data_IF_629138310083
#
_entry.id   IF_629138310083
#
_cell.length_a   1.000
_cell.length_b   1.000
_cell.length_c   1.000
_cell.angle_alpha   90.00
_cell.angle_beta   90.00
_cell.angle_gamma   90.00
#
_symmetry.space_group_name_H-M   'P 1'
#
loop_
_entity.id
_entity.type
_entity.pdbx_description
1 polymer ?
#
# COMPACT_ATOMS: atom_id res chain seq x y z
N UNK A 1 -18.72 1.49 28.20
CA UNK A 1 -17.52 1.89 27.27
C UNK A 1 -18.28 0.99 26.06
N UNK A 2 -18.60 -0.39 25.91
CA UNK A 2 -19.64 -1.03 24.77
C UNK A 2 -20.12 -0.26 24.15
N UNK A 3 -21.04 0.66 24.59
CA UNK A 3 -21.80 1.49 23.93
C UNK A 3 -21.20 2.30 22.82
N UNK A 4 -20.63 3.03 23.57
CA UNK A 4 -19.99 3.97 22.53
C UNK A 4 -18.71 3.46 21.60
N UNK A 5 -18.37 2.33 22.22
CA UNK A 5 -17.16 1.97 21.33
C UNK A 5 -18.39 1.11 19.76
N UNK A 6 -19.78 0.72 20.21
CA UNK A 6 -20.06 0.51 18.98
C UNK A 6 -20.85 1.54 18.21
N UNK A 7 -20.94 3.11 19.04
CA UNK A 7 -21.19 4.19 18.14
C UNK A 7 -20.03 4.45 17.20
N UNK A 8 -18.97 4.63 17.74
CA UNK A 8 -17.58 4.79 16.83
C UNK A 8 -17.49 3.63 15.86
N UNK A 9 -17.44 2.70 15.85
CA UNK A 9 -17.78 1.67 14.75
C UNK A 9 -18.51 1.73 13.88
N UNK A 10 -19.92 2.17 13.87
CA UNK A 10 -20.66 3.12 13.23
C UNK A 10 -20.21 4.06 12.37
N UNK A 11 -19.50 4.61 13.23
CA UNK A 11 -19.20 5.93 12.65
C UNK A 11 -17.79 6.14 11.73
N UNK A 12 -16.84 5.06 11.90
CA UNK A 12 -16.52 4.63 11.02
C UNK A 12 -16.64 4.39 9.83
N UNK A 13 -17.67 3.18 9.84
CA UNK A 13 -18.02 2.48 8.64
C UNK A 13 -19.29 3.37 7.80
N UNK A 14 -19.80 4.73 8.24
CA UNK A 14 -20.34 5.66 8.04
C UNK A 14 -19.78 6.28 6.98
N UNK A 15 -17.86 6.75 7.92
CA UNK A 15 -17.49 7.35 6.99
C UNK A 15 -16.81 6.90 5.65
N UNK A 16 -16.70 5.50 5.97
CA UNK A 16 -16.16 4.56 4.86
C UNK A 16 -16.87 4.45 3.60
N UNK A 17 -18.46 4.11 4.28
CA UNK A 17 -19.05 4.16 3.34
C UNK A 17 -19.45 5.66 2.36
N UNK A 18 -19.34 6.92 2.59
CA UNK A 18 -19.21 7.93 2.27
C UNK A 18 -17.52 8.73 1.52
N UNK A 19 -17.37 7.91 0.93
CA UNK A 19 -16.06 8.08 0.61
C UNK A 19 -15.78 9.31 -0.39
N UNK A 20 -15.54 10.20 -0.69
CA UNK A 20 -15.82 11.32 -2.12
C UNK A 20 -15.65 10.90 -3.30
N UNK A 21 -16.70 10.44 -4.14
CA UNK A 21 -16.58 10.41 -5.52
C UNK A 21 -15.70 11.28 -6.40
N UNK A 22 -15.13 10.58 -7.56
CA UNK A 22 -14.77 8.71 -7.24
C UNK A 22 -13.20 9.21 -7.60
N UNK A 23 -12.61 8.49 -6.56
CA UNK A 23 -10.84 8.78 -6.23
C UNK A 23 -10.36 7.14 -7.43
N UNK A 24 -11.31 6.23 -8.12
CA UNK A 24 -10.99 5.59 -9.05
C UNK A 24 -11.98 5.57 -9.53
N UNK A 25 -11.74 6.30 -10.74
CA UNK A 25 -12.70 6.29 -12.25
C UNK A 25 -11.70 5.29 -13.43
N UNK A 26 -12.39 3.69 -13.35
CA UNK A 26 -12.07 3.26 -14.56
C UNK A 26 -12.99 4.01 -15.50
N UNK A 27 -13.50 5.24 -15.39
CA UNK A 27 -14.58 5.47 -16.69
C UNK A 27 -13.33 6.29 -17.31
N UNK A 28 -13.16 5.75 -18.50
CA UNK A 28 -12.46 6.22 -19.52
C UNK A 28 -12.73 7.75 -19.98
N UNK A 29 -12.50 8.84 -19.24
CA UNK A 29 -12.32 10.02 -20.01
C UNK A 29 -10.90 10.61 -20.26
N UNK A 30 -10.69 9.91 -21.74
CA UNK A 30 -9.47 9.95 -21.84
C UNK A 30 -8.59 11.83 -21.95
N UNK A 31 -9.75 12.65 -21.52
CA UNK A 31 -9.34 14.09 -21.28
C UNK A 31 -8.77 13.95 -19.56
N UNK A 32 -8.97 13.18 -18.99
CA UNK A 32 -8.80 13.51 -17.56
C UNK A 32 -7.46 12.68 -16.75
N UNK A 33 -6.53 12.03 -17.64
CA UNK A 33 -5.32 10.92 -17.23
C UNK A 33 -4.03 11.89 -16.26
N UNK A 34 -4.50 12.55 -15.22
CA UNK A 34 -3.46 13.04 -14.32
C UNK A 34 -2.20 12.02 -14.51
N UNK A 35 -1.19 12.37 -14.98
CA UNK A 35 0.13 11.83 -15.01
C UNK A 35 0.23 11.50 -13.56
N UNK A 36 0.90 10.88 -13.03
CA UNK A 36 1.85 9.45 -11.86
C UNK A 36 2.25 11.01 -11.42
N UNK A 37 3.12 11.80 -12.08
CA UNK A 37 3.88 13.49 -11.39
C UNK A 37 3.17 14.56 -10.94
N UNK A 38 1.84 14.33 -11.71
CA UNK A 38 0.88 15.75 -11.60
C UNK A 38 -0.29 15.33 -10.54
N UNK A 39 -0.51 14.61 -10.26
CA UNK A 39 -1.50 14.15 -8.97
C UNK A 39 -0.69 14.46 -7.84
N UNK A 40 0.05 14.37 -7.50
CA UNK A 40 0.49 14.70 -6.31
C UNK A 40 0.46 16.41 -5.72
N UNK A 41 0.63 16.93 -7.15
CA UNK A 41 0.78 18.47 -6.99
C UNK A 41 -0.67 19.59 -7.10
N UNK A 42 -1.44 18.32 -7.53
CA UNK A 42 -2.88 19.07 -7.80
C UNK A 42 -4.22 18.33 -6.86
N UNK A 43 -3.82 17.27 -6.44
CA UNK A 43 -4.81 16.75 -5.24
C UNK A 43 -4.88 17.43 -4.32
N UNK A 44 -6.11 17.42 -3.85
CA UNK A 44 -7.01 18.23 -2.80
C UNK A 44 -6.44 17.76 -1.06
N UNK A 45 -5.77 18.47 -0.42
CA UNK A 45 -4.82 18.15 1.31
C UNK A 45 -5.78 18.52 2.10
N UNK A 46 -6.60 17.78 2.88
CA UNK A 46 -7.11 18.05 4.16
C UNK A 46 -6.61 17.11 5.48
N UNK A 47 -7.19 17.48 6.44
CA UNK A 47 -6.59 16.44 6.97
C UNK A 47 -7.44 15.16 7.34
N UNK A 48 -7.10 14.33 8.31
CA UNK A 48 -7.95 12.71 7.75
C UNK A 48 -9.23 12.86 8.80
N UNK A 49 -9.15 13.82 9.79
CA UNK A 49 -10.31 14.44 10.85
C UNK A 49 -11.28 14.77 9.66
N UNK A 50 -10.78 15.79 8.63
CA UNK A 50 -11.82 16.57 8.01
C UNK A 50 -12.23 16.12 6.75
N UNK A 51 -11.46 14.88 6.05
CA UNK A 51 -11.95 13.76 5.31
C UNK A 51 -13.07 12.50 6.03
N UNK A 52 -12.81 12.40 6.70
CA UNK A 52 -13.92 11.44 8.08
C UNK A 52 -15.04 11.87 8.51
N UNK A 53 -14.72 13.19 8.59
CA UNK A 53 -15.45 13.32 9.77
C UNK A 53 -15.23 12.46 11.17
N UNK A 54 -14.45 12.13 11.48
CA UNK A 54 -14.17 11.66 12.62
C UNK A 54 -13.03 12.60 13.36
N UNK A 55 -13.22 12.84 14.68
CA UNK A 55 -12.26 13.90 15.22
C UNK A 55 -11.12 12.81 16.21
N UNK A 56 -9.87 12.88 16.28
CA UNK A 56 -8.95 12.37 17.05
C UNK A 56 -9.03 11.94 18.59
N UNK A 57 -10.42 12.95 19.61
CA UNK A 57 -10.66 12.86 20.64
C UNK A 57 -11.62 11.76 20.47
N UNK A 58 -12.11 11.18 19.63
CA UNK A 58 -13.49 9.99 19.63
C UNK A 58 -12.53 8.62 19.46
N UNK A 59 -10.88 8.72 19.40
CA UNK A 59 -10.74 7.41 19.65
C UNK A 59 -10.06 7.33 20.80
N UNK A 60 -10.42 6.42 21.85
CA UNK A 60 -10.00 6.64 23.34
C UNK A 60 -8.85 5.71 22.98
N UNK A 61 -7.92 6.50 24.29
CA UNK A 61 -6.87 5.35 24.59
C UNK A 61 -6.67 4.01 24.49
N UNK A 62 -5.85 2.85 24.39
CA UNK A 62 -5.92 1.87 24.00
C UNK A 62 -6.17 1.10 25.49
N UNK A 63 -5.05 1.38 26.43
CA UNK A 63 -5.38 1.22 27.62
C UNK A 63 -6.49 1.26 28.32
N UNK A 64 -8.01 1.72 27.71
CA UNK A 64 -9.49 1.81 28.22
C UNK A 64 -10.15 0.90 27.10
N UNK A 65 -9.79 0.24 26.53
CA UNK A 65 -10.21 -0.82 25.33
C UNK A 65 -9.43 -2.15 25.84
N UNK A 66 -10.28 -3.21 25.84
CA UNK A 66 -9.61 -4.87 25.42
C UNK A 66 -9.41 -5.21 24.32
N UNK A 67 -8.03 -6.42 24.41
CA UNK A 67 -7.35 -6.28 23.27
C UNK A 67 -8.37 -6.98 21.79
N UNK A 68 -9.75 -7.39 22.50
CA UNK A 68 -10.56 -7.57 21.25
C UNK A 68 -10.82 -6.20 20.58
N UNK A 69 -11.85 -5.51 21.52
CA UNK A 69 -11.67 -3.89 20.56
C UNK A 69 -10.89 -3.28 20.51
N UNK A 70 -9.30 -3.47 20.80
CA UNK A 70 -8.33 -2.64 19.95
C UNK A 70 -8.45 -3.56 18.74
N UNK A 71 -8.24 -4.68 18.93
CA UNK A 71 -8.35 -5.77 16.82
C UNK A 71 -9.48 -5.08 16.40
N UNK A 72 -10.82 -5.20 16.72
CA UNK A 72 -11.82 -5.00 15.94
C UNK A 72 -11.63 -3.31 15.50
N UNK A 73 -11.41 -2.43 15.91
CA UNK A 73 -10.73 -0.81 15.96
C UNK A 73 -9.91 -0.51 14.67
N UNK A 74 -8.72 -1.50 14.80
CA UNK A 74 -7.48 -1.31 14.24
C UNK A 74 -8.14 -1.72 12.77
N UNK A 75 -8.98 -2.96 12.62
CA UNK A 75 -9.21 -3.19 11.42
C UNK A 75 -9.83 -2.19 10.91
N UNK A 76 -10.78 -2.20 11.45
CA UNK A 76 -11.96 -1.17 10.77
C UNK A 76 -11.27 0.32 10.22
N UNK A 77 -10.23 0.64 11.07
CA UNK A 77 -10.09 1.96 11.10
C UNK A 77 -8.65 1.85 9.60
N UNK A 78 -8.24 0.58 9.43
CA UNK A 78 -7.22 0.54 8.74
C UNK A 78 -8.17 0.51 7.24
N UNK A 79 -8.97 -0.51 7.30
CA UNK A 79 -9.93 -0.71 6.27
C UNK A 79 -10.97 0.03 5.70
N UNK A 80 -11.21 1.93 6.50
CA UNK A 80 -11.48 2.89 6.25
C UNK A 80 -10.01 3.49 5.35
N UNK A 81 -9.27 3.72 5.78
CA UNK A 81 -8.07 4.37 5.53
C UNK A 81 -7.69 4.05 4.02
N UNK A 82 -8.05 2.95 4.03
CA UNK A 82 -7.58 2.03 3.27
C UNK A 82 -8.72 2.54 1.82
N UNK A 83 -9.82 2.93 1.95
CA UNK A 83 -11.02 3.86 0.91
C UNK A 83 -10.73 4.38 0.56
N UNK A 84 -10.02 5.85 1.45
CA UNK A 84 -9.38 6.80 0.98
C UNK A 84 -8.23 7.14 0.34
N UNK A 85 -7.66 5.98 0.16
CA UNK A 85 -5.88 5.57 -0.33
C UNK A 85 -5.11 5.98 0.52
N UNK A 86 -5.18 5.96 2.20
CA UNK A 86 -3.82 6.23 3.04
C UNK A 86 -3.37 4.78 3.61
N UNK A 87 -2.96 4.08 2.74
CA UNK A 87 -2.83 2.59 3.31
C UNK A 87 -1.96 2.92 4.45
N UNK A 88 -2.06 1.93 5.60
CA UNK A 88 -1.00 1.29 6.73
C UNK A 88 -0.49 0.18 6.63
N UNK A 89 0.27 0.70 6.64
CA UNK A 89 1.50 -0.59 5.75
C UNK A 89 2.54 -0.77 6.94
N UNK A 90 2.52 -1.38 8.11
CA UNK A 90 3.71 -1.88 8.54
C UNK A 90 4.83 -2.79 8.17
N UNK A 91 5.94 -2.75 8.37
CA UNK A 91 7.35 -3.74 7.42
C UNK A 91 7.41 -4.62 8.12
N UNK A 92 7.26 -4.63 9.99
CA UNK A 92 7.55 -5.58 10.66
C UNK A 92 6.30 -5.74 11.47
N UNK A 93 6.43 -6.92 11.90
CA UNK A 93 5.13 -7.26 13.15
C UNK A 93 5.23 -6.34 14.04
N UNK A 94 4.62 -5.08 14.21
CA UNK A 94 3.95 -4.62 15.46
C UNK A 94 2.72 -4.52 16.62
N UNK A 95 3.22 -5.21 17.57
CA UNK A 95 1.83 -4.63 17.99
C UNK A 95 0.89 -4.16 18.49
N UNK A 96 -0.75 -4.67 18.01
CA UNK A 96 -1.72 -3.60 17.72
C UNK A 96 -2.64 -2.86 18.44
N UNK A 97 -1.96 -3.07 19.70
CA UNK A 97 -2.30 -1.93 20.24
C UNK A 97 -1.31 -0.65 20.42
N UNK A 98 0.19 -0.54 19.96
CA UNK A 98 0.85 -0.13 19.20
C UNK A 98 0.47 1.01 18.19
N UNK A 99 0.10 -0.10 17.06
CA UNK A 99 -0.26 0.41 15.84
C UNK A 99 -1.32 1.00 16.13
N UNK A 100 -2.75 0.98 16.92
CA UNK A 100 -3.74 1.70 17.00
C UNK A 100 -2.91 3.23 18.07
N UNK A 101 -2.78 3.03 18.49
CA UNK A 101 -1.84 4.10 19.59
C UNK A 101 -1.14 5.44 18.45
N UNK A 102 -0.18 4.91 17.58
CA UNK A 102 -0.02 5.41 16.18
C UNK A 102 -0.99 6.06 15.24
N UNK A 103 -1.48 5.36 14.94
CA UNK A 103 -2.70 5.48 13.94
C UNK A 103 -3.73 6.51 14.55
N UNK A 104 -3.85 6.60 16.12
CA UNK A 104 -4.59 7.50 16.72
C UNK A 104 -3.94 8.45 17.29
N UNK A 105 -2.41 8.87 17.20
CA UNK A 105 -1.92 9.97 17.80
C UNK A 105 -1.56 10.87 16.25
N UNK A 106 -1.52 10.38 14.90
CA UNK A 106 -1.08 10.87 13.44
C UNK A 106 -2.69 11.13 13.13
N UNK A 107 -3.63 10.51 13.79
CA UNK A 107 -5.09 11.36 12.65
C UNK A 107 -5.57 12.52 12.90
N UNK A 108 -4.81 13.63 12.99
CA UNK A 108 -4.72 14.99 12.82
C UNK A 108 -3.72 14.94 11.49
N UNK A 109 -3.55 13.68 10.76
CA UNK A 109 -2.65 14.36 9.78
C UNK A 109 -2.94 14.63 8.74
N UNK A 110 -2.63 15.78 7.28
CA UNK A 110 -2.63 16.11 6.25
C UNK A 110 -2.93 14.76 5.64
N UNK A 111 -3.48 14.38 4.60
CA UNK A 111 -3.57 13.29 3.59
C UNK A 111 -4.33 13.74 2.54
N UNK A 112 -3.37 13.87 1.49
CA UNK A 112 -3.60 13.79 -0.06
C UNK A 112 -5.25 12.94 -0.59
N UNK A 113 -5.96 12.85 -1.68
CA UNK A 113 -6.55 12.03 -1.88
C UNK A 113 -6.50 12.45 -3.58
N UNK A 114 -5.37 11.41 -3.72
CA UNK A 114 -4.12 11.35 -5.01
C UNK A 114 -4.90 10.25 -5.89
N UNK A 115 -5.69 10.61 -7.29
CA UNK A 115 -6.08 9.65 -7.97
C UNK A 115 -5.20 8.87 -8.52
N UNK A 116 -4.24 9.06 -8.97
CA UNK A 116 -3.15 7.86 -9.91
C UNK A 116 -1.94 7.04 -8.90
N UNK A 117 -1.88 7.79 -7.50
CA UNK A 117 -0.86 7.27 -6.65
C UNK A 117 -1.67 6.93 -5.48
N UNK A 118 -0.30 5.62 -5.00
CA UNK A 118 -0.93 5.05 -3.57
C UNK A 118 -0.35 5.91 -2.76
N UNK A 119 -0.99 6.76 -1.64
CA UNK A 119 -0.35 7.29 -0.39
C UNK A 119 -0.68 6.02 0.62
N UNK A 120 -0.10 6.51 1.61
CA UNK A 120 0.21 5.94 2.80
C UNK A 120 0.71 6.15 3.87
N UNK A 121 0.06 5.93 5.02
CA UNK A 121 -0.01 6.51 6.56
C UNK A 121 1.30 7.15 6.55
N UNK A 122 1.47 8.40 7.68
CA UNK A 122 2.81 8.54 7.98
C UNK A 122 2.73 8.38 9.54
N UNK A 123 3.63 7.45 9.63
CA UNK A 123 4.00 7.16 11.27
C UNK A 123 4.49 8.29 12.22
N UNK A 124 5.48 8.79 11.30
CA UNK A 124 6.75 9.71 12.17
C UNK A 124 5.88 10.80 11.95
N UNK A 125 6.47 11.21 12.96
CA UNK A 125 6.59 13.24 13.34
C UNK A 125 7.93 13.69 12.75
N UNK A 126 7.62 14.52 11.73
CA UNK A 126 8.70 15.04 11.37
C UNK A 126 9.67 16.30 12.86
N UNK A 127 9.04 16.29 13.07
CA UNK A 127 9.54 17.09 14.64
C UNK A 127 10.32 16.23 15.66
N UNK A 128 9.82 15.17 15.32
CA UNK A 128 10.56 14.19 16.49
C UNK A 128 11.59 13.68 15.97
N UNK A 129 13.23 13.06 16.72
CA UNK A 129 14.60 12.92 16.79
C UNK A 129 14.07 11.74 16.10
N UNK A 130 15.14 11.19 15.24
CA UNK A 130 15.20 9.54 14.80
C UNK A 130 15.49 9.04 16.12
N UNK A 131 14.80 7.58 15.87
CA UNK A 131 14.95 6.37 17.06
C UNK A 131 14.23 6.95 18.78
N UNK A 132 13.57 8.18 19.01
CA UNK A 132 12.40 8.54 19.39
C UNK A 132 11.45 8.44 19.71
N UNK A 133 10.83 7.78 18.01
CA UNK A 133 9.87 8.02 17.90
C UNK A 133 8.57 7.01 18.32
N UNK A 134 7.62 6.83 18.67
CA UNK A 134 6.62 6.05 19.25
C UNK A 134 6.62 4.81 19.10
N UNK A 135 6.92 4.00 17.78
CA UNK A 135 7.07 2.80 17.34
C UNK A 135 8.56 2.34 18.44
N UNK A 136 9.53 2.79 19.32
CA UNK A 136 10.58 2.53 19.65
C UNK A 136 11.05 1.59 19.39
N UNK A 137 11.13 -0.14 20.05
CA UNK A 137 12.08 -0.82 19.05
C UNK A 137 11.57 -1.47 17.51
N UNK A 138 10.63 -1.18 17.54
CA UNK A 138 9.94 -1.42 16.06
C UNK A 138 10.19 0.04 14.84
N UNK A 139 10.72 0.31 15.15
CA UNK A 139 10.89 1.54 14.31
C UNK A 139 12.34 1.56 13.43
N UNK A 140 11.83 1.43 11.95
CA UNK A 140 13.00 1.23 11.17
C UNK A 140 13.81 1.80 11.02
N UNK A 141 13.71 3.65 10.96
CA UNK A 141 15.12 4.58 11.20
C UNK A 141 16.06 3.92 12.34
N UNK A 142 15.78 3.56 13.78
CA UNK A 142 16.33 2.58 14.37
C UNK A 142 17.32 1.41 14.30
N UNK A 143 16.41 0.63 13.04
CA UNK A 143 16.64 -0.19 12.70
C UNK A 143 17.98 -0.38 11.67
N UNK A 144 17.67 0.99 10.79
CA UNK A 144 18.58 1.04 9.98
C UNK A 144 19.97 2.33 10.52
N UNK A 145 19.88 3.03 11.51
CA UNK A 145 20.72 3.63 12.39
C UNK A 145 22.03 2.60 13.22
N UNK A 146 21.30 1.51 13.65
CA UNK A 146 21.67 0.29 14.36
C UNK A 146 22.95 -0.24 13.01
N UNK A 147 22.05 -0.45 11.79
CA UNK A 147 22.55 -1.31 10.47
C UNK A 147 23.96 -0.47 10.14
N UNK A 148 23.78 0.52 10.34
CA UNK A 148 24.41 1.69 9.59
C UNK A 148 25.75 1.87 10.31
N UNK A 149 25.42 1.53 11.68
CA UNK A 149 26.47 1.99 12.98
C UNK A 149 27.57 0.52 12.75
N UNK A 150 27.14 -0.43 12.29
CA UNK A 150 28.08 -1.44 12.72
C UNK A 150 28.39 -1.55 11.55
N UNK A 151 28.64 -1.36 10.04
CA UNK A 151 29.21 -1.24 9.09
C UNK A 151 30.13 -0.13 9.48
N UNK A 152 29.77 1.53 10.13
CA UNK A 152 31.07 2.17 9.91
C UNK A 152 31.69 1.19 11.11
N UNK A 153 31.38 0.72 12.10
CA UNK A 153 32.80 -0.20 13.40
C UNK A 153 33.61 -1.16 12.54
N UNK A 154 33.47 -1.40 11.28
CA UNK A 154 33.82 -2.48 10.38
C UNK A 154 34.87 -1.75 9.50
N UNK A 155 34.47 -0.65 9.30
CA UNK A 155 35.30 0.35 8.41
C UNK A 155 34.50 0.33 7.13
N UNK A 156 33.55 -0.13 6.58
CA UNK A 156 33.00 -0.06 5.39
C UNK A 156 32.11 0.99 4.94
N UNK A 157 32.71 2.07 4.49
CA UNK A 157 32.29 3.00 3.84
C UNK A 157 30.74 2.47 2.90
N UNK A 158 29.85 3.39 2.97
CA UNK A 158 28.42 3.47 2.73
C UNK A 158 28.25 3.19 0.75
N UNK A 159 29.41 3.73 0.17
CA UNK A 159 29.93 3.29 -0.78
C UNK A 159 30.32 2.15 -1.25
N UNK A 160 31.03 1.50 -0.23
CA UNK A 160 31.83 0.49 -0.61
C UNK A 160 31.18 -1.18 -0.22
N UNK A 161 30.07 -0.84 1.00
CA UNK A 161 28.73 -1.86 1.11
C UNK A 161 27.88 -1.50 0.00
N UNK A 162 27.51 -0.41 -0.35
CA UNK A 162 26.72 -0.90 -1.54
C UNK A 162 27.53 -1.30 -3.14
N UNK A 163 28.76 -1.01 -3.06
CA UNK A 163 29.29 -1.96 -4.09
C UNK A 163 29.24 -3.67 -4.22
N UNK A 164 29.21 -4.15 -3.00
CA UNK A 164 29.38 -5.44 -2.58
C UNK A 164 27.76 -6.29 -2.74
N UNK A 165 26.74 -5.36 -2.25
CA UNK A 165 25.47 -5.94 -2.41
C UNK A 165 25.20 -5.64 -4.19
N UNK A 166 25.59 -5.44 -4.64
CA UNK A 166 25.66 -5.41 -6.29
C UNK A 166 26.21 -6.21 -7.10
N UNK A 167 27.55 -6.27 -6.62
CA UNK A 167 28.29 -7.83 -6.79
C UNK A 167 27.88 -8.44 -6.87
N UNK A 168 27.56 -8.95 -5.72
CA UNK A 168 26.71 -10.21 -4.96
C UNK A 168 25.57 -10.40 -5.91
N UNK A 169 24.72 -9.35 -6.29
CA UNK A 169 23.51 -9.91 -6.86
C UNK A 169 23.85 -10.02 -8.76
N UNK A 170 24.89 -9.49 -8.78
CA UNK A 170 25.43 -9.37 -10.41
C UNK A 170 26.24 -11.53 -10.37
N UNK A 171 26.25 -11.10 -9.23
CA UNK A 171 27.29 -13.04 -9.61
C UNK A 171 26.34 -13.84 -9.01
N UNK A 172 24.81 -13.74 -8.72
CA UNK A 172 23.86 -14.34 -8.74
C UNK A 172 23.01 -14.42 -10.14
N UNK A 173 23.23 -13.53 -10.78
CA UNK A 173 22.51 -13.28 -11.79
C UNK A 173 23.69 -14.09 -13.43
N UNK A 174 24.97 -13.62 -12.96
CA UNK A 174 25.54 -14.65 -14.37
C UNK A 174 25.76 -16.04 -13.90
N UNK A 175 25.46 -16.25 -12.72
CA UNK A 175 25.58 -18.00 -12.33
C UNK A 175 23.77 -18.56 -13.01
N UNK A 176 22.98 -17.30 -13.41
CA UNK A 176 21.86 -18.40 -14.01
C UNK A 176 21.73 -18.07 -15.32
N UNK A 177 22.63 -17.42 -15.53
CA UNK A 177 22.86 -17.36 -17.27
C UNK A 177 23.83 -18.50 -17.61
N UNK A 178 24.55 -18.95 -16.82
CA UNK A 178 25.51 -19.92 -17.49
C UNK A 178 24.73 -21.63 -17.10
N UNK A 179 23.64 -21.54 -16.24
CA UNK A 179 23.21 -22.80 -16.20
C UNK A 179 21.55 -23.22 -16.96
N UNK A 180 20.92 -21.99 -17.53
CA UNK A 180 19.43 -22.16 -18.09
C UNK A 180 19.97 -23.14 -19.21
N UNK A 181 19.52 -24.08 -19.58
CA UNK A 181 19.25 -24.45 -20.84
C UNK A 181 18.31 -23.87 -22.10
N UNK A 182 19.45 -23.05 -22.55
CA UNK A 182 19.05 -22.49 -24.24
C UNK A 182 17.69 -22.63 -23.87
N UNK A 183 16.89 -21.34 -23.69
CA UNK A 183 16.42 -20.84 -25.16
C UNK A 183 16.25 -20.45 -26.12
N UNK A 184 15.99 -21.13 -27.09
CA UNK A 184 17.00 -20.89 -28.36
C UNK A 184 16.08 -19.58 -28.81
N UNK A 185 16.64 -18.52 -28.97
CA UNK A 185 16.28 -17.60 -29.81
C UNK A 185 15.72 -17.64 -30.88
N UNK A 186 14.99 -18.58 -31.78
CA UNK A 186 14.41 -18.88 -33.24
C UNK A 186 12.81 -18.12 -32.44
N UNK A 187 13.01 -16.49 -32.66
CA UNK A 187 12.28 -15.72 -33.44
C UNK A 187 11.64 -16.25 -34.76
N UNK A 188 11.26 -17.14 -35.01
CA UNK A 188 10.61 -17.43 -36.20
C UNK A 188 9.60 -15.79 -35.95
N UNK A 189 9.51 -15.12 -37.27
CA UNK A 189 9.00 -14.02 -37.34
C UNK A 189 8.10 -14.20 -38.68
N UNK A 190 7.42 -15.30 -38.27
CA UNK A 190 6.47 -15.83 -39.29
C UNK A 190 4.54 -15.96 -38.45
N UNK A 191 4.68 -15.22 -37.55
CA UNK A 191 3.19 -14.39 -36.71
C UNK A 191 2.54 -13.70 -37.17
N UNK A 192 3.24 -13.04 -38.49
CA UNK A 192 1.94 -12.08 -38.88
C UNK A 192 1.43 -12.60 -40.16
N UNK A 193 1.29 -13.27 -40.56
CA UNK A 193 0.01 -14.28 -41.65
C UNK A 193 -1.06 -14.75 -40.91
N UNK A 194 -2.03 -14.51 -39.93
CA UNK A 194 -3.40 -14.71 -39.41
C UNK A 194 -4.12 -14.12 -39.32
N UNK A 195 -4.26 -13.06 -40.65
CA UNK A 195 -5.64 -12.66 -41.02
C UNK A 195 -6.46 -13.96 -41.39
N UNK A 196 -7.44 -14.40 -40.89
CA UNK A 196 -8.17 -14.93 -41.63
C UNK A 196 -9.35 -15.91 -40.53
N UNK A 197 -9.72 -15.44 -39.58
CA UNK A 197 -10.84 -15.85 -38.77
C UNK A 197 -12.02 -15.55 -38.90
N UNK A 198 -12.90 -15.99 -40.20
CA UNK A 198 -14.23 -15.72 -40.60
C UNK A 198 -14.66 -16.25 -39.77
N UNK A 199 -15.68 -15.79 -38.72
CA UNK A 199 -16.71 -15.70 -38.20
C UNK A 199 -17.97 -15.59 -38.95
N UNK A 200 -18.40 -16.53 -39.54
CA UNK A 200 -19.14 -16.36 -40.47
C UNK A 200 -20.07 -18.01 -40.18
N UNK A 201 -20.93 -17.44 -39.17
CA UNK A 201 -21.86 -18.52 -38.41
C UNK A 201 -22.96 -18.36 -39.24
N UNK A 202 -22.66 -20.01 -40.08
CA UNK A 202 -24.21 -20.17 -40.78
C UNK A 202 -24.58 -21.31 -40.04
N UNK A 203 -25.85 -20.96 -39.23
CA UNK A 203 -26.93 -21.26 -39.32
C UNK A 203 -27.06 -22.17 -40.34
N UNK A 204 -27.11 -23.79 -40.11
CA UNK A 204 -28.35 -24.77 -40.44
C UNK A 204 -28.71 -26.06 -40.17
N UNK A 205 -29.67 -26.20 -39.39
CA UNK A 205 -30.36 -27.36 -39.34
C UNK A 205 -29.50 -28.72 -39.77
N UNK A 206 -29.75 -29.80 -38.88
CA UNK A 206 -30.64 -31.00 -39.46
C UNK A 206 -29.75 -32.42 -38.69
N UNK A 207 -30.79 -32.69 -37.17
CA UNK A 207 -31.54 -33.88 -37.67
C UNK A 207 -30.87 -34.86 -37.53
N UNK A 208 -31.50 -36.25 -37.01
CA UNK A 208 -31.46 -37.80 -36.94
C UNK A 208 -30.80 -38.15 -35.23
N UNK A 209 -31.39 -38.04 -34.80
CA UNK A 209 -32.15 -38.98 -33.62
C UNK A 209 -31.20 -40.94 -33.73
N UNK A 210 -31.65 -41.29 -32.77
CA UNK A 210 -31.44 -42.49 -32.59
C UNK A 210 -30.07 -42.92 -31.34
N UNK A 211 -30.06 -43.55 -30.41
CA UNK A 211 -31.16 -44.57 -29.63
C UNK A 211 -30.92 -44.46 -28.37
#
# INVERSE_FOLDING_TARGET
MERYFRQLIEDIRHAKANVPEPWWSFVDNEESSLTWTEDPKTAPRKSLEEWTGLKKIQFPPAKYLSDRQVHVLLKELKDMLGEYNCHVVFQISVPEDLQYEIIRKRFDQESPLLKANMHFFEFCDPAEDKGNCQLGEYCHCRFFDNLLADYEEDGIDFETGHSFLYEEEHSYLDAQETDSPLFDDHFDNEFDDMDGFDWDDDEDDDDWNWY
#
